data_IF_239221241756
#
_entry.id   IF_239221241756
#
_cell.length_a   1.000
_cell.length_b   1.000
_cell.length_c   1.000
_cell.angle_alpha   90.00
_cell.angle_beta   90.00
_cell.angle_gamma   90.00
#
_symmetry.space_group_name_H-M   'P 1'
#
loop_
_entity.id
_entity.type
_entity.pdbx_description
1 polymer ?
#
# COMPACT_ATOMS: atom_id res chain seq x y z
N UNK A 1 -5.93 -41.32 32.91
CA UNK A 1 -7.02 -40.71 31.41
C UNK A 1 -6.26 -40.34 30.68
N UNK A 2 -5.69 -40.82 29.55
CA UNK A 2 -5.71 -40.16 28.60
C UNK A 2 -7.31 -39.94 27.79
N UNK A 3 -7.47 -38.69 28.06
CA UNK A 3 -8.56 -38.09 27.30
C UNK A 3 -8.32 -38.16 26.25
N UNK A 4 -8.75 -38.13 24.77
CA UNK A 4 -8.68 -38.07 23.45
C UNK A 4 -9.46 -36.70 23.35
N UNK A 5 -8.98 -35.68 23.26
CA UNK A 5 -8.78 -34.26 22.78
C UNK A 5 -9.37 -34.45 20.91
N UNK A 6 -10.73 -34.82 21.13
CA UNK A 6 -10.99 -35.41 19.65
C UNK A 6 -11.22 -34.21 18.35
N UNK A 7 -11.77 -33.30 19.12
CA UNK A 7 -12.01 -32.07 18.49
C UNK A 7 -11.22 -30.83 18.85
N UNK A 8 -10.09 -30.49 18.13
CA UNK A 8 -9.61 -28.95 18.31
C UNK A 8 -10.67 -27.80 18.03
N UNK A 9 -10.47 -26.87 18.79
CA UNK A 9 -11.68 -25.69 18.39
C UNK A 9 -11.47 -25.28 17.27
N UNK A 10 -12.56 -25.28 16.52
CA UNK A 10 -12.33 -24.68 14.66
C UNK A 10 -10.99 -23.10 15.04
N UNK A 11 -11.12 -22.28 16.49
CA UNK A 11 -10.08 -21.26 16.00
C UNK A 11 -8.57 -21.44 16.54
N UNK A 12 -8.47 -23.43 17.24
CA UNK A 12 -6.91 -23.77 17.41
C UNK A 12 -6.78 -23.97 15.58
N UNK A 13 -7.80 -24.41 14.80
CA UNK A 13 -7.32 -25.00 13.59
C UNK A 13 -7.06 -23.95 12.42
N UNK A 14 -7.68 -22.83 12.54
CA UNK A 14 -7.53 -21.54 12.36
C UNK A 14 -6.07 -21.04 12.76
N UNK A 15 -6.08 -20.82 13.74
CA UNK A 15 -4.64 -20.36 14.47
C UNK A 15 -3.83 -21.18 13.41
N UNK A 16 -3.61 -22.43 13.65
CA UNK A 16 -2.38 -23.33 13.12
C UNK A 16 -2.39 -23.17 11.64
N UNK A 17 -3.42 -22.68 11.08
CA UNK A 17 -3.24 -22.35 9.31
C UNK A 17 -2.89 -21.09 8.90
N UNK A 18 -3.01 -19.88 10.09
CA UNK A 18 -2.13 -18.76 9.95
C UNK A 18 -0.63 -18.87 10.13
N UNK A 19 -0.64 -19.91 11.74
CA UNK A 19 1.44 -19.62 12.11
C UNK A 19 1.91 -20.05 10.80
N UNK A 20 0.70 -21.52 10.58
CA UNK A 20 2.15 -21.99 9.12
C UNK A 20 2.29 -21.64 7.87
N UNK A 21 1.05 -20.67 7.37
CA UNK A 21 1.38 -19.51 6.20
C UNK A 21 2.30 -18.76 6.60
N UNK A 22 2.11 -17.80 8.12
CA UNK A 22 3.48 -16.84 8.16
C UNK A 22 4.72 -17.60 8.43
N UNK A 23 4.85 -18.82 8.70
CA UNK A 23 6.32 -19.48 8.85
C UNK A 23 6.56 -20.35 7.56
N UNK A 24 5.65 -20.16 6.80
CA UNK A 24 6.24 -20.81 5.15
C UNK A 24 6.85 -19.49 4.38
N UNK A 25 6.64 -18.19 4.79
CA UNK A 25 7.29 -17.36 4.31
C UNK A 25 9.03 -16.84 4.69
N UNK A 26 8.73 -16.77 6.18
CA UNK A 26 10.08 -16.50 6.90
C UNK A 26 10.92 -17.69 7.29
N UNK A 27 12.08 -17.71 7.00
CA UNK A 27 12.59 -18.61 7.02
C UNK A 27 13.95 -18.13 7.65
N UNK A 28 14.42 -16.90 8.29
CA UNK A 28 15.53 -16.61 8.87
C UNK A 28 14.70 -15.03 10.12
N UNK A 29 15.18 -15.35 11.12
CA UNK A 29 15.21 -13.77 11.99
C UNK A 29 15.78 -13.88 13.18
N UNK A 30 15.87 -12.63 14.24
CA UNK A 30 17.29 -12.44 14.88
C UNK A 30 16.64 -12.71 15.96
N UNK A 31 16.07 -13.04 16.87
CA UNK A 31 15.86 -13.64 17.94
C UNK A 31 15.04 -15.10 18.00
N UNK A 32 15.95 -15.98 17.07
CA UNK A 32 15.42 -17.27 17.24
C UNK A 32 16.48 -18.18 17.78
N UNK A 33 15.92 -18.85 18.91
CA UNK A 33 17.16 -19.64 19.83
C UNK A 33 17.88 -20.72 19.13
N UNK A 34 17.56 -21.22 17.75
CA UNK A 34 18.58 -21.82 17.01
C UNK A 34 19.69 -21.01 16.46
N UNK A 35 19.67 -19.88 16.49
CA UNK A 35 20.25 -18.89 16.54
C UNK A 35 22.04 -18.54 17.00
N UNK A 36 21.57 -19.22 18.56
CA UNK A 36 22.41 -19.50 19.19
C UNK A 36 23.79 -20.49 19.29
N UNK A 37 23.55 -21.14 18.30
CA UNK A 37 24.69 -21.90 17.45
C UNK A 37 25.44 -20.96 16.35
N UNK A 38 25.06 -19.99 16.07
CA UNK A 38 25.41 -19.27 15.31
C UNK A 38 26.78 -18.32 16.28
N UNK A 39 27.95 -17.86 15.30
CA UNK A 39 29.17 -17.58 16.12
C UNK A 39 28.02 -16.05 15.93
N UNK A 40 29.05 -14.50 17.05
CA UNK A 40 28.48 -13.42 17.30
C UNK A 40 28.15 -12.21 16.22
N UNK A 41 29.26 -12.75 14.74
CA UNK A 41 29.03 -12.22 13.18
C UNK A 41 27.99 -12.88 13.03
N UNK A 42 27.62 -14.14 12.94
CA UNK A 42 26.79 -13.73 12.09
C UNK A 42 25.27 -13.78 12.42
N UNK A 43 25.22 -13.83 13.87
CA UNK A 43 24.03 -13.47 14.83
C UNK A 43 23.41 -11.87 14.81
N UNK A 44 24.93 -11.12 14.15
CA UNK A 44 24.38 -9.74 14.55
C UNK A 44 24.04 -9.43 12.91
N UNK A 45 23.92 -10.10 11.87
CA UNK A 45 24.14 -10.25 10.55
C UNK A 45 22.74 -10.23 10.47
N UNK A 46 22.16 -11.42 10.94
CA UNK A 46 20.58 -11.99 11.12
C UNK A 46 19.79 -10.33 11.99
N UNK A 47 20.36 -10.14 13.18
CA UNK A 47 19.62 -8.66 13.21
C UNK A 47 19.50 -7.50 12.78
N UNK A 48 20.60 -7.16 11.82
CA UNK A 48 21.27 -6.04 10.75
C UNK A 48 19.93 -6.24 9.61
N UNK A 49 19.77 -7.83 9.52
CA UNK A 49 19.14 -7.94 7.79
C UNK A 49 17.40 -7.90 8.01
N UNK A 50 17.34 -7.85 9.72
CA UNK A 50 15.55 -7.66 9.91
C UNK A 50 15.75 -5.87 9.92
N UNK A 51 16.15 -5.31 10.17
CA UNK A 51 15.98 -3.73 10.58
C UNK A 51 16.55 -3.10 9.11
N UNK A 52 17.30 -4.07 8.30
CA UNK A 52 17.40 -3.61 6.53
C UNK A 52 15.65 -3.64 6.11
N UNK A 53 15.34 -4.74 6.34
CA UNK A 53 14.32 -4.93 5.86
C UNK A 53 12.76 -3.82 6.42
N UNK A 54 13.00 -4.20 7.59
CA UNK A 54 12.08 -2.86 8.13
C UNK A 54 12.61 -1.12 7.66
N UNK A 55 13.65 -1.02 7.51
CA UNK A 55 14.16 0.08 6.85
C UNK A 55 13.64 0.09 5.53
N UNK A 56 13.97 -1.02 4.61
CA UNK A 56 12.97 -0.51 3.26
C UNK A 56 11.89 -0.69 3.27
N UNK A 57 10.80 -1.18 3.86
CA UNK A 57 9.66 -1.20 4.42
C UNK A 57 9.32 0.07 4.96
N UNK A 58 9.68 0.98 5.71
CA UNK A 58 9.07 2.39 6.08
C UNK A 58 9.28 3.15 4.87
N UNK A 59 10.92 3.15 4.09
CA UNK A 59 11.04 3.95 2.70
C UNK A 59 9.93 3.56 1.73
N UNK A 60 9.46 2.39 1.46
CA UNK A 60 8.24 2.31 0.89
C UNK A 60 7.25 3.00 1.21
N UNK A 61 6.93 2.97 2.69
CA UNK A 61 5.38 3.12 3.17
C UNK A 61 5.89 4.32 2.68
N UNK A 62 6.62 5.38 2.86
CA UNK A 62 6.99 6.78 2.79
C UNK A 62 6.43 7.54 1.51
N UNK A 63 7.34 6.57 0.95
CA UNK A 63 6.99 6.86 -0.68
C UNK A 63 5.68 6.76 -1.50
N UNK A 64 5.25 5.52 -0.87
CA UNK A 64 3.65 5.66 -1.08
C UNK A 64 2.63 6.51 -0.52
N UNK A 65 2.78 6.84 0.54
CA UNK A 65 2.29 7.97 1.16
C UNK A 65 2.49 9.38 0.33
N UNK A 66 3.60 9.69 0.12
CA UNK A 66 3.45 11.19 -0.72
C UNK A 66 2.81 10.98 -2.09
N UNK A 67 1.97 10.35 -2.40
CA UNK A 67 1.41 10.27 -3.86
C UNK A 67 0.24 10.47 -2.93
N UNK A 68 -0.70 10.41 -1.80
CA UNK A 68 -1.43 10.69 -1.43
C UNK A 68 -1.85 11.84 -0.33
N UNK A 69 -0.46 12.21 0.30
CA UNK A 69 -0.71 14.07 0.83
C UNK A 69 -1.35 14.91 0.00
N UNK A 70 -1.86 14.92 -0.57
CA UNK A 70 -2.79 15.91 -1.37
C UNK A 70 -4.40 15.33 -1.00
N UNK A 71 -4.62 14.05 -0.33
CA UNK A 71 -6.32 14.05 -0.17
C UNK A 71 -6.63 14.77 0.80
N UNK A 72 -8.03 15.22 1.00
CA UNK A 72 -8.32 16.40 1.52
C UNK A 72 -8.96 15.61 3.02
N UNK A 73 -9.16 14.64 2.65
CA UNK A 73 -10.04 13.51 4.05
C UNK A 73 -8.58 13.56 5.20
N UNK A 74 -7.99 14.24 6.00
CA UNK A 74 -6.88 13.75 6.71
C UNK A 74 -7.39 12.48 7.97
N UNK A 75 -8.73 12.04 8.42
CA UNK A 75 -8.86 11.48 8.88
C UNK A 75 -9.23 9.96 8.61
N UNK A 76 -9.20 10.17 6.66
CA UNK A 76 -9.17 8.55 6.10
C UNK A 76 -7.44 8.39 5.74
N UNK A 77 -6.65 9.45 5.93
CA UNK A 77 -5.37 9.41 5.48
C UNK A 77 -4.37 8.56 6.64
N UNK A 78 -4.64 8.95 7.50
CA UNK A 78 -4.14 7.94 9.02
C UNK A 78 -4.45 6.36 8.62
N UNK A 79 -5.95 6.58 8.77
CA UNK A 79 -6.40 4.91 8.25
C UNK A 79 -5.65 4.00 7.74
N UNK A 80 -5.63 4.82 5.76
CA UNK A 80 -4.87 4.20 4.80
C UNK A 80 -3.35 4.25 4.91
N UNK A 81 -2.93 5.33 5.80
CA UNK A 81 -1.27 5.46 5.76
C UNK A 81 -0.95 3.85 7.36
N UNK A 82 -1.64 3.26 8.20
CA UNK A 82 -1.84 1.92 8.86
C UNK A 82 -2.16 0.96 8.14
N UNK A 83 -2.82 0.72 6.61
CA UNK A 83 -3.35 -0.24 6.00
C UNK A 83 -2.23 -0.26 4.92
N UNK A 84 -1.25 0.52 4.75
CA UNK A 84 -0.46 0.59 3.56
C UNK A 84 1.26 0.38 4.17
N UNK A 85 0.81 0.83 5.50
CA UNK A 85 2.54 0.25 6.39
C UNK A 85 1.83 -1.54 6.73
N UNK A 86 1.03 -1.82 6.99
CA UNK A 86 0.48 -2.99 7.43
C UNK A 86 0.66 -3.78 6.17
N UNK A 87 0.43 -3.64 4.94
CA UNK A 87 0.80 -4.29 3.52
C UNK A 87 2.08 -4.20 3.34
N UNK A 88 2.86 -3.22 3.88
CA UNK A 88 4.54 -3.23 3.23
C UNK A 88 4.88 -4.18 3.99
N UNK A 89 4.77 -4.10 5.64
CA UNK A 89 5.21 -5.17 6.26
C UNK A 89 5.13 -6.32 6.43
N UNK A 90 4.12 -6.80 5.46
CA UNK A 90 4.13 -8.40 5.06
C UNK A 90 4.72 -8.50 3.90
N UNK A 91 4.72 -7.72 2.77
CA UNK A 91 4.61 -7.74 1.63
C UNK A 91 6.81 -7.92 1.81
N UNK A 92 7.82 -7.15 2.68
CA UNK A 92 8.72 -6.93 2.76
C UNK A 92 9.46 -8.21 2.85
N UNK A 93 9.02 -9.03 4.15
CA UNK A 93 9.52 -9.85 4.81
C UNK A 93 9.49 -11.65 3.93
N UNK A 94 7.79 -11.66 3.29
CA UNK A 94 7.33 -12.56 2.46
C UNK A 94 8.43 -12.44 0.59
N UNK A 95 9.10 -11.05 0.51
CA UNK A 95 10.07 -11.28 -0.35
C UNK A 95 11.03 -11.42 -0.14
N UNK A 96 11.93 -11.33 1.28
CA UNK A 96 13.17 -11.53 1.35
C UNK A 96 13.49 -13.01 2.73
N UNK A 97 12.16 -13.37 3.04
CA UNK A 97 12.56 -14.24 3.76
C UNK A 97 12.83 -13.86 5.17
N UNK A 98 12.93 -13.02 5.44
CA UNK A 98 13.49 -12.07 7.07
C UNK A 98 12.78 -11.56 7.62
N UNK A 99 12.78 -11.80 8.52
CA UNK A 99 11.55 -11.19 10.01
C UNK A 99 11.61 -11.83 10.96
N UNK A 100 11.06 -11.27 11.82
CA UNK A 100 11.01 -11.67 13.59
C UNK A 100 9.84 -11.85 14.05
N UNK A 101 8.93 -12.29 15.17
CA UNK A 101 7.79 -12.32 15.84
C UNK A 101 6.41 -11.11 15.85
N UNK A 102 7.27 -9.92 15.60
CA UNK A 102 6.54 -8.63 14.88
C UNK A 102 5.78 -9.42 13.25
N UNK A 103 6.94 -9.36 12.32
CA UNK A 103 6.72 -9.65 11.41
C UNK A 103 5.77 -10.85 10.73
N UNK A 104 6.02 -11.84 11.93
CA UNK A 104 4.97 -13.19 11.51
C UNK A 104 3.79 -13.07 12.43
N UNK A 105 3.18 -12.20 13.56
CA UNK A 105 2.27 -11.87 13.66
C UNK A 105 1.30 -11.31 12.82
N UNK A 106 2.14 -10.42 11.88
CA UNK A 106 1.41 -9.79 11.32
C UNK A 106 0.81 -10.39 9.85
N UNK A 107 1.99 -11.30 9.78
CA UNK A 107 1.19 -12.38 8.56
C UNK A 107 0.38 -13.11 9.00
N UNK A 108 0.36 -13.57 9.91
CA UNK A 108 -0.86 -14.56 10.21
C UNK A 108 -1.69 -13.60 10.61
N UNK A 109 -2.01 -12.34 11.13
CA UNK A 109 -3.05 -11.57 10.93
C UNK A 109 -3.56 -11.39 9.65
N UNK A 110 -2.87 -11.09 8.96
CA UNK A 110 -3.27 -11.01 7.33
C UNK A 110 -3.82 -12.51 6.53
N UNK A 111 -3.59 -14.13 7.18
CA UNK A 111 -4.26 -14.92 7.08
C UNK A 111 -5.63 -14.63 7.26
N UNK A 112 -5.51 -14.38 8.38
CA UNK A 112 -7.38 -14.43 9.12
C UNK A 112 -8.19 -13.74 8.37
N UNK A 113 -7.41 -12.44 7.96
CA UNK A 113 -8.37 -11.34 7.33
C UNK A 113 -8.56 -11.43 6.05
N UNK A 114 -7.68 -12.37 5.15
CA UNK A 114 -7.97 -12.95 3.98
C UNK A 114 -9.03 -13.78 4.18
N UNK A 115 -8.59 -15.10 4.82
CA UNK A 115 -9.55 -16.45 4.69
C UNK A 115 -10.52 -16.42 6.00
N UNK A 116 -10.88 -15.46 6.56
CA UNK A 116 -12.01 -16.02 7.84
C UNK A 116 -12.72 -14.26 7.70
N UNK A 117 -14.13 -14.37 8.43
CA UNK A 117 -14.98 -12.85 8.83
C UNK A 117 -14.49 -12.75 10.65
N UNK A 118 -13.56 -13.50 10.68
CA UNK A 118 -13.47 -13.71 12.69
C UNK A 118 -12.27 -12.43 12.95
N UNK A 119 -12.55 -12.56 14.07
CA UNK A 119 -11.89 -11.02 14.93
C UNK A 119 -10.45 -11.48 15.19
N UNK A 120 -9.67 -11.18 14.56
CA UNK A 120 -8.24 -11.21 15.34
C UNK A 120 -7.71 -9.78 15.35
N UNK A 121 -6.55 -9.76 16.37
CA UNK A 121 -5.83 -8.23 17.08
C UNK A 121 -4.15 -8.89 17.35
N UNK A 122 -3.47 -8.41 17.24
CA UNK A 122 -1.86 -8.36 17.29
C UNK A 122 -1.87 -7.89 18.86
N UNK A 123 -1.48 -8.43 19.50
CA UNK A 123 -1.02 -8.08 20.54
C UNK A 123 0.68 -7.94 21.06
N UNK A 124 1.40 -7.28 21.70
CA UNK A 124 2.55 -7.01 22.15
C UNK A 124 2.28 -7.58 23.98
N UNK A 125 3.31 -8.48 24.01
CA UNK A 125 3.68 -9.00 25.91
C UNK A 125 5.33 -7.87 25.89
N UNK A 126 5.53 -7.17 26.75
CA UNK A 126 6.52 -6.65 27.70
C UNK A 126 6.37 -7.41 29.03
N UNK A 127 7.58 -7.68 29.35
CA UNK A 127 7.58 -8.49 30.96
C UNK A 127 9.26 -9.07 30.87
N UNK A 128 9.85 -9.17 32.02
CA UNK A 128 11.07 -9.75 32.46
C UNK A 128 12.01 -8.56 32.71
N UNK A 129 13.37 -8.58 32.72
CA UNK A 129 14.46 -7.60 33.09
C UNK A 129 14.64 -7.21 31.91
N UNK A 130 13.38 -7.34 30.88
CA UNK A 130 14.26 -6.42 29.19
C UNK A 130 13.32 -6.13 28.95
N UNK A 131 12.67 -4.94 29.28
CA UNK A 131 11.39 -4.49 29.04
C UNK A 131 11.76 -3.50 28.06
N UNK A 132 12.85 -3.65 27.12
CA UNK A 132 12.55 -2.47 25.86
C UNK A 132 12.24 -3.46 24.86
N UNK A 133 12.42 -5.24 25.37
CA UNK A 133 12.44 -6.27 24.19
C UNK A 133 11.28 -7.18 24.36
N UNK A 134 9.90 -6.48 23.59
CA UNK A 134 8.55 -7.29 23.52
C UNK A 134 8.31 -8.04 22.70
N UNK A 135 7.66 -9.11 22.86
CA UNK A 135 7.08 -10.14 22.19
C UNK A 135 5.84 -10.19 21.35
N UNK A 136 5.66 -10.28 20.08
CA UNK A 136 4.62 -10.50 19.26
C UNK A 136 4.06 -11.59 19.02
N UNK A 137 2.16 -11.36 19.10
CA UNK A 137 2.09 -12.98 18.67
C UNK A 137 -0.03 -12.41 18.33
N UNK A 138 -0.44 -13.46 17.87
CA UNK A 138 -1.53 -13.01 17.67
C UNK A 138 -2.35 -13.74 18.42
N UNK A 139 -3.90 -12.76 18.80
CA UNK A 139 -5.05 -13.26 19.17
C UNK A 139 -6.83 -13.28 18.55
N UNK A 140 -7.15 -14.43 18.14
CA UNK A 140 -8.63 -14.81 17.61
C UNK A 140 -9.65 -14.85 18.39
N UNK A 141 -10.60 -14.40 18.25
CA UNK A 141 -11.77 -14.91 18.69
C UNK A 141 -11.74 -14.16 20.34
N UNK A 142 -11.46 -13.28 20.58
CA UNK A 142 -11.37 -12.35 22.32
C UNK A 142 -12.33 -11.92 22.39
N UNK A 143 -13.23 -12.36 23.58
CA UNK A 143 -14.69 -12.33 24.01
C UNK A 143 -14.76 -9.75 23.79
N UNK A 144 -15.76 -9.64 23.54
CA UNK A 144 -15.44 -7.95 24.14
C UNK A 144 -16.94 -8.11 24.87
N UNK A 145 -17.18 -7.12 26.13
CA UNK A 145 -15.85 -6.21 26.41
C UNK A 145 -14.49 -6.60 27.50
N UNK A 146 -13.81 -8.11 27.26
CA UNK A 146 -13.28 -8.53 28.11
C UNK A 146 -11.75 -7.53 28.53
N UNK A 147 -10.95 -7.19 29.01
CA UNK A 147 -10.37 -6.33 29.22
C UNK A 147 -8.41 -6.55 28.50
N UNK A 148 -8.12 -5.79 27.79
CA UNK A 148 -6.87 -6.27 27.04
C UNK A 148 -5.96 -7.02 27.57
N UNK A 149 -5.59 -6.18 28.82
CA UNK A 149 -4.38 -6.56 29.97
C UNK A 149 -4.63 -7.94 31.07
N UNK A 150 -5.81 -8.55 30.78
CA UNK A 150 -5.82 -10.14 31.41
C UNK A 150 -6.66 -11.07 30.52
N UNK A 151 -5.69 -11.89 29.99
CA UNK A 151 -5.90 -13.10 28.94
C UNK A 151 -6.68 -14.22 29.11
N UNK A 152 -7.53 -13.72 30.57
CA UNK A 152 -8.15 -15.10 31.55
C UNK A 152 -9.34 -14.28 31.47
N UNK A 153 -9.75 -13.15 30.73
CA UNK A 153 -10.95 -12.31 30.72
C UNK A 153 -11.48 -12.38 29.31
N UNK A 154 -10.61 -13.36 28.34
CA UNK A 154 -10.62 -12.87 26.59
C UNK A 154 -11.93 -14.13 26.73
N UNK A 155 -11.73 -15.01 27.61
CA UNK A 155 -13.11 -15.84 27.28
C UNK A 155 -12.51 -17.09 26.49
N UNK A 156 -13.22 -18.70 26.75
CA UNK A 156 -13.09 -19.62 26.82
C UNK A 156 -12.54 -20.09 25.40
N UNK A 157 -13.30 -19.28 24.56
CA UNK A 157 -12.61 -20.06 22.94
C UNK A 157 -11.33 -18.71 22.07
N UNK A 158 -11.15 -18.13 23.06
CA UNK A 158 -9.84 -17.13 22.96
C UNK A 158 -8.63 -17.89 22.51
N UNK A 159 -8.20 -17.76 21.51
CA UNK A 159 -6.65 -18.62 20.84
C UNK A 159 -5.83 -17.87 20.91
N UNK A 160 -4.47 -17.79 21.63
CA UNK A 160 -3.02 -17.56 20.82
C UNK A 160 -2.28 -18.07 19.86
N UNK A 161 -2.35 -17.41 18.41
CA UNK A 161 -1.46 -17.74 17.55
C UNK A 161 -0.12 -16.95 18.12
N UNK A 162 1.12 -17.90 18.62
CA UNK A 162 2.48 -17.37 18.54
C UNK A 162 3.23 -18.19 17.19
N UNK A 163 3.07 -17.86 16.06
CA UNK A 163 3.85 -18.57 15.00
C UNK A 163 5.25 -18.14 15.18
N UNK A 164 5.84 -17.47 16.02
CA UNK A 164 7.20 -17.58 16.36
C UNK A 164 7.23 -18.56 17.12
N UNK A 165 6.67 -18.92 18.17
CA UNK A 165 7.09 -20.41 18.80
C UNK A 165 6.78 -21.68 18.54
N UNK A 166 6.14 -21.75 17.45
CA UNK A 166 5.57 -22.48 16.22
C UNK A 166 3.97 -22.90 17.15
N UNK A 167 3.26 -22.48 18.19
CA UNK A 167 2.44 -23.00 18.79
C UNK A 167 0.96 -22.11 18.78
N UNK A 168 0.05 -22.66 18.79
CA UNK A 168 -0.83 -22.30 18.90
C UNK A 168 -2.05 -23.16 20.23
N UNK A 169 -2.92 -22.25 20.56
CA UNK A 169 -3.20 -23.03 22.34
C UNK A 169 -4.36 -21.83 22.91
N UNK A 170 -5.27 -22.87 23.81
CA UNK A 170 -6.38 -21.69 24.32
C UNK A 170 -5.47 -20.57 25.09
N UNK A 171 -6.65 -18.80 25.27
CA UNK A 171 -5.70 -17.88 25.86
C UNK A 171 -5.85 -17.97 27.43
N UNK A 172 -6.59 -19.09 28.02
CA UNK A 172 -6.35 -19.17 29.35
C UNK A 172 -5.17 -19.95 29.88
N UNK A 173 -4.61 -21.05 29.23
CA UNK A 173 -3.08 -21.27 28.94
C UNK A 173 -2.36 -20.23 28.58
N UNK A 174 -2.15 -18.93 28.82
CA UNK A 174 -0.73 -17.99 28.37
C UNK A 174 0.32 -18.36 29.34
N UNK A 175 0.40 -18.36 30.45
CA UNK A 175 1.31 -18.61 31.06
C UNK A 175 2.65 -19.49 31.25
N UNK A 176 1.72 -21.10 30.35
CA UNK A 176 2.15 -22.03 30.38
C UNK A 176 3.26 -21.99 29.62
N UNK A 177 2.67 -21.31 28.02
CA UNK A 177 3.16 -21.60 26.47
C UNK A 177 3.73 -20.30 26.14
N UNK A 178 2.90 -18.84 26.63
CA UNK A 178 3.36 -17.62 25.99
C UNK A 178 4.95 -17.27 27.08
N UNK A 179 5.83 -16.65 26.09
CA UNK A 179 7.45 -16.88 26.57
C UNK A 179 7.71 -15.22 25.97
N UNK A 180 8.54 -14.55 26.66
CA UNK A 180 9.36 -13.19 26.15
C UNK A 180 10.63 -13.71 25.48
N UNK A 181 10.85 -13.17 24.46
CA UNK A 181 12.01 -13.61 23.33
C UNK A 181 12.98 -12.26 23.33
N UNK A 182 14.09 -12.22 23.77
CA UNK A 182 15.24 -10.80 23.68
C UNK A 182 16.73 -11.47 23.08
N UNK A 183 16.86 -10.43 22.57
CA UNK A 183 18.73 -10.41 22.63
C UNK A 183 19.65 -9.90 23.57
N UNK A 184 20.39 -10.59 24.06
CA UNK A 184 21.00 -9.97 25.22
C UNK A 184 22.49 -9.53 24.35
N UNK A 185 22.65 -8.34 23.77
CA UNK A 185 23.54 -7.20 23.30
C UNK A 185 24.82 -7.96 24.39
N UNK A 186 24.85 -7.91 25.44
CA UNK A 186 26.41 -8.22 26.53
C UNK A 186 27.01 -9.64 25.93
N UNK A 187 25.94 -10.65 26.26
CA UNK A 187 26.49 -11.96 25.64
C UNK A 187 26.15 -12.58 24.29
N UNK A 188 25.66 -11.79 23.41
CA UNK A 188 25.61 -12.02 22.06
C UNK A 188 24.64 -13.29 22.13
N UNK A 189 23.44 -13.30 22.69
CA UNK A 189 22.61 -14.50 22.54
C UNK A 189 21.44 -14.13 23.00
N UNK A 190 20.78 -14.60 22.21
CA UNK A 190 18.82 -14.88 22.76
C UNK A 190 18.71 -15.14 23.34
N UNK A 191 17.69 -15.14 24.30
CA UNK A 191 16.81 -15.62 25.31
C UNK A 191 15.81 -15.63 25.28
N UNK A 192 15.46 -16.12 25.95
CA UNK A 192 13.93 -16.59 27.01
C UNK A 192 13.63 -16.35 28.42
N UNK A 193 12.21 -15.54 28.15
CA UNK A 193 11.51 -15.57 30.00
C UNK A 193 10.42 -16.02 29.90
N UNK A 194 10.23 -16.65 31.13
CA UNK A 194 8.68 -16.83 31.77
C UNK A 194 7.88 -15.84 31.94
N UNK A 195 6.76 -15.60 31.73
CA UNK A 195 5.74 -14.63 32.19
C UNK A 195 5.78 -15.14 33.50
N UNK A 196 5.66 -14.59 34.84
CA UNK A 196 5.61 -14.42 36.22
C UNK A 196 5.18 -13.37 36.11
N UNK A 197 3.98 -13.78 37.65
CA UNK A 197 3.49 -12.38 38.46
C UNK A 197 4.32 -11.73 38.96
N UNK A 198 5.48 -12.06 39.21
CA UNK A 198 6.26 -10.99 39.63
C UNK A 198 7.15 -10.12 38.93
N UNK A 199 7.41 -10.23 37.33
CA UNK A 199 7.43 -9.58 35.77
C UNK A 199 6.57 -8.58 35.50
N UNK A 200 6.40 -7.82 35.99
CA UNK A 200 4.73 -6.79 35.21
C UNK A 200 4.70 -6.96 33.86
N UNK A 201 3.79 -8.22 33.18
CA UNK A 201 3.57 -8.41 31.89
C UNK A 201 2.33 -7.22 31.38
N UNK A 202 2.82 -6.28 31.02
CA UNK A 202 2.14 -5.50 30.30
C UNK A 202 1.87 -5.66 28.95
N UNK A 203 0.88 -6.45 28.76
CA UNK A 203 -0.31 -6.65 27.25
C UNK A 203 -1.11 -5.08 26.86
N UNK A 204 -0.23 -4.70 25.64
CA UNK A 204 -0.56 -4.01 24.91
C UNK A 204 -1.31 -4.00 23.54
N UNK A 205 -2.87 -4.57 23.24
CA UNK A 205 -3.53 -4.56 22.11
C UNK A 205 -2.34 -3.36 21.12
N UNK A 206 -2.23 -4.08 20.09
CA UNK A 206 -1.92 -3.12 18.83
C UNK A 206 -3.52 -2.15 18.11
N UNK A 207 -3.44 -1.15 18.13
CA UNK A 207 -4.51 -0.47 16.92
C UNK A 207 -5.05 -1.51 16.08
N UNK A 208 -4.20 -2.08 15.05
CA UNK A 208 -4.32 -3.33 14.23
C UNK A 208 -5.13 -4.53 14.48
N UNK A 209 -6.55 -4.41 14.41
CA UNK A 209 -7.29 -5.76 14.31
C UNK A 209 -7.97 -5.67 13.12
N UNK A 210 -8.52 -6.73 12.51
CA UNK A 210 -9.11 -7.50 11.58
C UNK A 210 -10.39 -6.45 11.25
N UNK A 211 -10.78 -6.08 11.96
CA UNK A 211 -12.05 -5.03 12.10
C UNK A 211 -11.69 -3.70 11.50
N UNK A 212 -10.66 -2.84 12.03
CA UNK A 212 -9.97 -2.15 11.52
C UNK A 212 -9.56 -2.05 9.99
N UNK A 213 -8.72 -3.12 9.44
CA UNK A 213 -8.46 -3.22 8.76
C UNK A 213 -9.31 -3.25 7.57
N UNK A 214 -10.51 -4.05 7.80
CA UNK A 214 -11.83 -4.02 7.02
C UNK A 214 -12.06 -2.93 6.60
N UNK A 215 -12.46 -2.02 7.82
CA UNK A 215 -13.05 -0.40 7.37
C UNK A 215 -11.80 -0.11 6.89
N UNK A 216 -10.43 0.06 6.72
CA UNK A 216 -9.75 0.93 6.04
C UNK A 216 -9.31 0.89 4.71
N UNK A 217 -9.52 -1.04 3.96
CA UNK A 217 -9.78 -1.48 3.04
C UNK A 217 -11.08 -0.46 2.46
N UNK A 218 -12.13 -0.45 2.69
CA UNK A 218 -13.24 0.18 2.44
C UNK A 218 -13.01 2.10 2.24
N UNK A 219 -12.61 2.14 3.37
CA UNK A 219 -12.22 3.81 3.37
C UNK A 219 -10.74 3.85 2.30
N UNK A 220 -9.85 3.37 2.22
CA UNK A 220 -8.81 3.38 1.27
C UNK A 220 -9.96 2.94 -0.63
N UNK A 221 -10.53 2.35 -0.77
CA UNK A 221 -11.08 2.02 -1.78
C UNK A 221 -11.78 3.07 -2.42
N UNK A 222 -12.73 3.58 -1.54
CA UNK A 222 -13.44 5.41 -1.78
C UNK A 222 -12.75 6.34 -2.09
N UNK A 223 -11.94 6.54 -0.90
CA UNK A 223 -10.97 7.29 -1.28
C UNK A 223 -9.55 7.72 -1.86
N UNK A 224 -9.06 6.00 -2.78
CA UNK A 224 -8.48 5.73 -3.64
C UNK A 224 -9.04 5.95 -4.97
N UNK A 225 -11.00 6.25 -5.11
CA UNK A 225 -11.47 6.39 -6.17
C UNK A 225 -11.76 7.94 -6.45
N UNK A 226 -11.76 8.49 -5.23
CA UNK A 226 -12.10 10.21 -5.37
C UNK A 226 -11.00 10.98 -5.96
N UNK A 227 -9.65 10.40 -5.15
CA UNK A 227 -8.22 11.14 -5.58
C UNK A 227 -8.19 10.93 -7.06
N UNK A 228 -8.40 9.65 -7.74
CA UNK A 228 -8.18 9.43 -9.15
C UNK A 228 -9.25 10.65 -10.11
N UNK A 229 -10.30 10.32 -9.63
CA UNK A 229 -11.07 10.74 -10.37
C UNK A 229 -10.63 12.59 -10.22
N UNK A 230 -10.52 13.00 -9.40
CA UNK A 230 -9.99 14.79 -9.29
C UNK A 230 -8.48 15.07 -9.45
N UNK A 231 -7.77 14.28 -10.01
CA UNK A 231 -6.40 13.92 -10.39
C UNK A 231 -6.81 14.07 -11.50
N UNK A 232 -7.49 13.20 -12.63
CA UNK A 232 -7.55 13.21 -14.11
C UNK A 232 -8.94 13.56 -14.34
N UNK A 233 -9.80 14.27 -14.29
CA UNK A 233 -11.14 14.94 -14.08
C UNK A 233 -10.33 16.41 -14.91
N UNK A 234 -9.64 17.30 -14.44
CA UNK A 234 -8.92 18.43 -14.71
C UNK A 234 -8.12 17.72 -16.38
N UNK A 235 -7.72 16.73 -16.48
CA UNK A 235 -6.62 16.40 -17.88
C UNK A 235 -7.66 16.21 -18.69
N UNK A 236 -8.57 15.59 -18.37
CA UNK A 236 -9.93 15.29 -19.45
C UNK A 236 -10.61 16.36 -19.22
N UNK A 237 -10.88 17.77 -19.03
CA UNK A 237 -11.53 18.54 -19.54
C UNK A 237 -10.97 19.45 -20.51
N UNK A 238 -8.99 19.39 -19.61
CA UNK A 238 -7.97 20.27 -20.74
C UNK A 238 -8.06 19.73 -21.80
N UNK A 239 -8.23 18.40 -22.13
CA UNK A 239 -7.97 17.78 -23.40
C UNK A 239 -9.72 17.89 -24.40
N UNK A 240 -10.58 17.58 -23.62
CA UNK A 240 -11.41 17.81 -24.66
C UNK A 240 -12.09 19.10 -25.06
N UNK A 241 -11.72 20.46 -24.24
CA UNK A 241 -11.72 22.17 -24.45
C UNK A 241 -10.76 22.41 -25.88
N UNK A 242 -9.65 21.49 -25.96
CA UNK A 242 -8.45 21.57 -26.70
C UNK A 242 -8.89 21.17 -28.09
N UNK A 243 -9.83 19.74 -28.04
CA UNK A 243 -9.79 18.96 -28.91
C UNK A 243 -11.18 19.85 -29.50
N UNK A 244 -12.04 20.43 -28.74
CA UNK A 244 -13.34 21.07 -29.28
C UNK A 244 -12.75 22.46 -30.01
N UNK A 245 -11.87 23.32 -29.67
CA UNK A 245 -11.46 24.32 -30.16
C UNK A 245 -10.65 24.15 -31.64
N UNK A 246 -9.97 23.52 -32.00
CA UNK A 246 -9.53 22.69 -33.21
C UNK A 246 -10.68 21.84 -33.71
N UNK A 247 -11.76 21.58 -33.40
CA UNK A 247 -12.75 21.06 -34.53
C UNK A 247 -13.48 22.53 -35.14
N UNK A 248 -13.77 23.60 -33.82
CA UNK A 248 -13.85 24.58 -34.72
C UNK A 248 -13.44 25.44 -35.57
N UNK A 249 -12.15 25.12 -35.32
CA UNK A 249 -11.70 25.90 -36.33
C UNK A 249 -11.50 25.23 -37.63
N UNK A 250 -11.52 23.42 -37.16
CA UNK A 250 -11.15 22.70 -39.03
C UNK A 250 -12.74 23.16 -39.53
N UNK A 251 -13.91 23.63 -38.91
CA UNK A 251 -15.12 23.99 -39.66
C UNK A 251 -15.08 25.55 -40.41
N UNK A 252 -13.99 26.27 -39.71
CA UNK A 252 -13.77 27.55 -40.04
C UNK A 252 -12.58 27.43 -41.30
N UNK A 253 -11.68 26.16 -41.31
CA UNK A 253 -10.80 26.06 -42.72
C UNK A 253 -11.20 25.34 -43.63
N UNK A 254 -12.35 24.62 -43.32
CA UNK A 254 -13.30 23.94 -44.64
C UNK A 254 -13.93 25.34 -45.51
N UNK A 255 -14.31 26.00 -44.73
CA UNK A 255 -15.63 27.58 -45.08
C UNK A 255 -14.41 28.00 -46.81
N UNK A 256 -13.14 28.10 -47.12
CA UNK A 256 -11.71 28.66 -47.50
C UNK A 256 -11.27 27.51 -48.15
N UNK A 257 -10.91 28.16 -49.57
CA UNK A 257 -10.04 27.37 -50.75
C UNK A 257 -8.78 27.63 -49.80
N UNK A 258 -7.70 26.35 -50.53
CA UNK A 258 -6.62 26.36 -50.30
C UNK A 258 -6.19 25.83 -49.12
N UNK A 259 -6.80 25.47 -48.45
CA UNK A 259 -6.10 24.63 -46.66
C UNK A 259 -6.37 23.13 -46.63
N UNK A 260 -6.25 22.63 -47.49
CA UNK A 260 -5.91 21.04 -48.01
C UNK A 260 -5.36 20.27 -46.22
N UNK A 261 -4.02 20.91 -46.93
CA UNK A 261 -2.90 20.42 -45.80
C UNK A 261 -3.36 20.83 -44.48
N UNK A 262 -3.52 22.17 -43.86
CA UNK A 262 -3.91 22.53 -42.86
C UNK A 262 -4.97 21.47 -42.12
N UNK A 263 -6.24 21.01 -43.43
CA UNK A 263 -7.11 20.09 -42.99
C UNK A 263 -6.61 18.79 -42.41
N UNK A 264 -6.05 18.32 -42.68
CA UNK A 264 -5.53 16.94 -42.69
C UNK A 264 -4.92 16.95 -40.83
N UNK A 265 -3.82 18.09 -40.79
CA UNK A 265 -3.33 18.02 -39.69
C UNK A 265 -3.87 18.05 -38.80
N UNK A 266 -5.41 19.11 -38.90
CA UNK A 266 -6.14 19.29 -37.78
C UNK A 266 -6.84 18.03 -37.55
N UNK A 267 -6.79 17.58 -38.40
CA UNK A 267 -8.21 16.41 -38.68
C UNK A 267 -7.42 15.11 -37.62
N UNK A 268 -6.04 14.88 -38.23
CA UNK A 268 -5.18 14.00 -37.72
C UNK A 268 -5.09 13.81 -35.99
N UNK A 269 -5.27 15.22 -35.68
CA UNK A 269 -4.98 16.04 -34.24
C UNK A 269 -5.87 15.96 -33.16
N UNK A 270 -7.25 15.97 -34.13
CA UNK A 270 -8.61 15.76 -33.22
C UNK A 270 -8.50 14.33 -32.86
N UNK A 271 -8.39 13.59 -33.91
CA UNK A 271 -8.61 11.95 -33.95
C UNK A 271 -7.32 11.46 -32.79
N UNK A 272 -6.33 11.90 -32.71
CA UNK A 272 -5.20 11.64 -31.85
C UNK A 272 -6.24 11.86 -30.33
N UNK A 273 -6.50 13.15 -30.25
CA UNK A 273 -7.08 13.31 -29.25
C UNK A 273 -8.17 12.76 -28.66
N UNK A 274 -9.03 12.40 -29.93
CA UNK A 274 -10.04 11.51 -29.32
C UNK A 274 -9.95 10.38 -28.71
N UNK A 275 -8.43 9.28 -28.93
CA UNK A 275 -7.95 8.37 -28.89
C UNK A 275 -7.74 8.36 -27.27
N UNK A 276 -6.84 9.30 -26.71
CA UNK A 276 -6.23 9.72 -25.12
C UNK A 276 -7.76 10.31 -24.82
N UNK A 277 -8.79 10.48 -24.93
CA UNK A 277 -10.12 11.02 -24.27
C UNK A 277 -10.61 9.58 -24.11
N UNK A 278 -10.81 8.50 -25.33
CA UNK A 278 -11.37 7.42 -25.45
C UNK A 278 -10.56 6.67 -23.96
N UNK A 279 -9.46 6.65 -23.90
CA UNK A 279 -8.73 5.85 -22.50
C UNK A 279 -8.89 6.12 -21.81
N UNK A 280 -9.21 7.41 -21.21
CA UNK A 280 -8.97 8.07 -19.62
C UNK A 280 -10.37 7.48 -19.54
N UNK A 281 -11.33 7.54 -20.57
CA UNK A 281 -13.15 7.52 -20.27
C UNK A 281 -13.27 5.84 -19.94
N UNK A 282 -12.37 4.91 -20.62
CA UNK A 282 -12.37 3.86 -20.43
C UNK A 282 -12.17 3.24 -18.98
N UNK A 283 -10.55 3.56 -18.63
CA UNK A 283 -9.83 3.68 -17.59
C UNK A 283 -10.53 4.24 -16.34
N UNK A 284 -11.16 5.45 -16.38
CA UNK A 284 -12.41 6.05 -15.63
C UNK A 284 -13.28 5.19 -15.19
N UNK A 285 -13.53 4.17 -16.06
CA UNK A 285 -14.88 3.29 -15.77
C UNK A 285 -14.98 2.20 -15.30
N UNK A 286 -13.23 1.54 -15.54
CA UNK A 286 -12.74 0.21 -15.41
C UNK A 286 -12.83 0.30 -13.73
N UNK A 287 -12.07 1.60 -13.24
CA UNK A 287 -11.78 1.98 -11.95
C UNK A 287 -12.82 2.37 -11.22
N UNK A 288 -14.02 2.84 -11.57
CA UNK A 288 -14.86 3.28 -10.85
C UNK A 288 -15.94 2.27 -10.27
N UNK A 289 -16.29 1.31 -11.33
CA UNK A 289 -17.24 0.17 -11.57
C UNK A 289 -16.75 -0.78 -11.66
N UNK A 290 -15.86 -1.70 -12.00
CA UNK A 290 -15.46 -2.67 -11.79
C UNK A 290 -14.44 -2.91 -10.88
N UNK A 291 -13.50 -2.23 -9.97
CA UNK A 291 -12.45 -2.40 -9.19
C UNK A 291 -12.94 -2.51 -7.93
N UNK A 292 -13.21 -3.66 -6.88
CA UNK A 292 -13.15 -3.72 -5.95
C UNK A 292 -12.24 -3.95 -4.36
N UNK A 293 -10.97 -4.05 -4.90
CA UNK A 293 -9.45 -4.42 -4.57
C UNK A 293 -8.75 -3.01 -4.82
N UNK A 294 -8.97 -2.47 -3.20
CA UNK A 294 -7.99 -1.03 -3.26
C UNK A 294 -6.93 -1.13 -3.65
N UNK A 295 -6.10 -2.30 -3.72
CA UNK A 295 -4.93 -2.39 -4.10
C UNK A 295 -4.69 -1.63 -5.63
N UNK A 296 -5.49 -2.78 -6.14
CA UNK A 296 -5.52 -2.82 -7.88
C UNK A 296 -5.68 -0.80 -8.18
N UNK A 297 -6.53 -0.37 -7.17
CA UNK A 297 -7.12 0.92 -7.23
C UNK A 297 -5.89 1.64 -7.06
N UNK A 298 -5.13 1.41 -6.08
CA UNK A 298 -3.86 1.92 -5.86
C UNK A 298 -2.85 1.73 -7.37
N UNK A 299 -2.60 1.05 -7.19
CA UNK A 299 -1.53 0.54 -7.98
C UNK A 299 -1.76 1.14 -9.47
N UNK A 300 -3.03 1.37 -9.24
CA UNK A 300 -3.63 1.86 -11.20
C UNK A 300 -3.75 3.36 -11.04
N UNK A 301 -3.70 4.23 -10.14
CA UNK A 301 -3.00 5.37 -9.41
C UNK A 301 -1.87 6.19 -9.94
N UNK A 302 -0.92 4.78 -9.30
CA UNK A 302 0.78 5.61 -9.51
C UNK A 302 1.09 5.27 -11.29
N UNK A 303 0.32 4.27 -11.56
CA UNK A 303 0.97 3.79 -13.17
C UNK A 303 0.20 4.81 -14.27
N UNK A 304 -1.29 4.94 -13.96
CA UNK A 304 -2.01 5.21 -15.03
C UNK A 304 -2.54 6.85 -15.23
N UNK A 305 -2.22 7.54 -14.03
CA UNK A 305 -2.28 8.95 -13.85
C UNK A 305 -0.93 9.08 -14.73
N UNK A 306 -0.02 8.97 -14.71
CA UNK A 306 1.70 9.63 -15.37
C UNK A 306 1.32 9.17 -16.89
N UNK A 307 0.75 8.03 -16.87
CA UNK A 307 0.92 7.23 -18.43
C UNK A 307 -0.26 8.42 -19.28
N UNK A 308 -1.68 8.51 -18.63
CA UNK A 308 -1.96 9.66 -19.10
C UNK A 308 -1.77 11.12 -19.41
N UNK A 309 -1.07 11.37 -18.57
CA UNK A 309 -0.11 12.55 -18.74
C UNK A 309 0.90 12.65 -19.75
N UNK A 310 1.48 11.50 -19.95
CA UNK A 310 2.69 11.19 -20.82
C UNK A 310 1.66 11.37 -21.98
N UNK A 311 0.74 10.50 -21.95
CA UNK A 311 0.10 10.43 -23.38
C UNK A 311 -0.85 11.76 -23.80
N UNK A 312 -1.26 12.82 -22.78
CA UNK A 312 -2.11 13.99 -23.28
C UNK A 312 -0.94 14.74 -24.27
N UNK A 313 -0.20 14.92 -23.05
CA UNK A 313 1.27 16.13 -23.16
C UNK A 313 1.49 15.55 -25.17
N UNK A 314 2.15 14.59 -25.52
CA UNK A 314 2.57 14.17 -26.50
C UNK A 314 1.44 14.42 -27.57
N UNK A 315 0.11 13.74 -27.51
CA UNK A 315 -0.74 13.86 -28.56
C UNK A 315 -1.43 15.27 -28.78
N UNK A 316 -0.79 16.35 -27.57
CA UNK A 316 -1.46 17.68 -27.50
C UNK A 316 -0.71 18.70 -28.32
N UNK A 317 1.02 18.20 -28.39
CA UNK A 317 1.67 18.88 -29.32
C UNK A 317 1.37 18.77 -30.81
N UNK A 318 1.52 19.87 -31.73
CA UNK A 318 1.89 19.65 -33.28
C UNK A 318 3.43 19.65 -33.50
N UNK A 319 3.94 18.77 -34.41
CA UNK A 319 5.00 18.34 -34.65
C UNK A 319 5.74 20.05 -35.39
N UNK A 320 7.02 19.97 -35.26
CA UNK A 320 7.41 21.30 -35.96
C UNK A 320 7.23 21.63 -37.40
N UNK A 321 7.00 20.07 -38.44
CA UNK A 321 7.07 20.01 -39.61
C UNK A 321 5.30 20.46 -39.95
N UNK A 322 4.35 20.46 -39.11
CA UNK A 322 2.95 20.61 -38.90
C UNK A 322 2.56 22.02 -38.82
N UNK A 323 3.73 22.65 -37.39
CA UNK A 323 3.18 24.40 -37.08
C UNK A 323 3.65 24.87 -38.30
N UNK A 324 4.41 24.68 -39.59
CA UNK A 324 5.24 25.28 -40.23
C UNK A 324 4.16 25.41 -41.72
N UNK A 325 3.43 24.29 -41.35
CA UNK A 325 2.03 23.93 -42.69
C UNK A 325 1.17 25.29 -42.17
N UNK A 326 1.16 24.83 -40.80
CA UNK A 326 -0.48 25.48 -39.81
C UNK A 326 -0.09 27.29 -40.13
N UNK A 327 1.33 27.25 -39.97
CA UNK A 327 1.38 28.75 -39.52
C UNK A 327 1.63 29.75 -41.15
N UNK A 328 2.06 29.02 -42.21
CA UNK A 328 2.40 29.62 -43.85
C UNK A 328 4.00 30.10 -43.70
N UNK A 329 4.67 30.58 -44.21
CA UNK A 329 6.31 30.73 -44.87
C UNK A 329 6.11 32.21 -44.12
N UNK A 330 4.98 32.87 -43.41
CA UNK A 330 5.38 34.67 -43.61
C UNK A 330 5.35 34.87 -41.95
N UNK A 331 5.10 34.25 -40.90
CA UNK A 331 4.66 34.18 -39.35
C UNK A 331 6.06 34.36 -38.59
N UNK A 332 6.31 35.05 -37.94
CA UNK A 332 7.32 34.85 -36.82
C UNK A 332 6.94 33.99 -35.67
N UNK A 333 7.52 32.89 -34.72
CA UNK A 333 7.69 31.94 -34.17
C UNK A 333 6.87 32.31 -32.34
N UNK A 334 6.75 33.76 -32.87
CA UNK A 334 6.08 34.53 -31.46
C UNK A 334 4.91 34.61 -31.40
N UNK A 335 4.25 34.89 -32.97
CA UNK A 335 2.60 35.10 -33.27
C UNK A 335 2.22 33.90 -33.32
N UNK A 336 3.17 32.77 -33.69
CA UNK A 336 2.43 31.49 -33.75
C UNK A 336 2.15 30.47 -32.52
N UNK A 337 2.95 30.80 -30.88
CA UNK A 337 2.06 30.34 -29.85
C UNK A 337 1.46 30.98 -29.42
N UNK A 338 0.73 31.95 -29.57
CA UNK A 338 -0.89 32.68 -29.38
C UNK A 338 -1.94 31.83 -29.77
N UNK A 339 -1.56 31.38 -31.49
CA UNK A 339 -2.72 31.29 -31.99
C UNK A 339 -3.28 29.61 -31.49
N UNK A 340 -2.17 28.51 -31.56
CA UNK A 340 -2.25 27.32 -31.64
C UNK A 340 -1.57 26.48 -30.45
N UNK A 341 -1.13 27.37 -29.14
CA UNK A 341 -0.70 27.09 -28.22
C UNK A 341 -2.50 26.71 -27.40
N UNK A 342 -2.06 25.66 -26.24
CA UNK A 342 -3.19 25.35 -25.24
C UNK A 342 -3.43 26.28 -24.56
N UNK A 343 -4.58 26.51 -23.82
CA UNK A 343 -5.01 27.95 -23.54
C UNK A 343 -3.74 27.87 -22.53
N UNK A 344 -2.98 28.88 -21.76
CA UNK A 344 -2.17 29.23 -21.24
C UNK A 344 -2.44 28.29 -19.58
N UNK A 345 -3.67 28.69 -19.30
CA UNK A 345 -3.64 27.90 -18.17
C UNK A 345 -3.94 26.33 -18.05
N UNK A 346 -4.08 25.77 -19.41
CA UNK A 346 -3.85 24.06 -19.97
C UNK A 346 -2.53 24.04 -19.88
N UNK A 347 -1.86 24.92 -20.20
CA UNK A 347 -0.38 24.55 -20.57
C UNK A 347 0.59 24.63 -19.56
N UNK A 348 0.20 25.46 -18.57
CA UNK A 348 0.70 25.78 -17.22
C UNK A 348 0.60 24.64 -16.50
N UNK A 349 -0.85 24.10 -16.26
CA UNK A 349 -1.86 23.32 -15.72
C UNK A 349 -1.03 21.56 -16.01
N UNK A 350 -1.03 21.41 -17.51
CA UNK A 350 -0.07 20.18 -17.81
C UNK A 350 1.35 20.43 -17.47
N UNK A 351 2.00 21.61 -18.05
CA UNK A 351 3.50 21.68 -17.84
C UNK A 351 3.56 21.30 -16.43
N UNK A 352 3.22 22.18 -15.01
CA UNK A 352 2.61 21.75 -14.16
C UNK A 352 3.10 20.45 -13.60
N UNK A 353 1.70 19.56 -13.79
CA UNK A 353 1.91 18.16 -13.77
C UNK A 353 2.10 17.29 -14.18
N UNK A 354 3.19 17.73 -15.59
CA UNK A 354 3.94 16.75 -16.26
C UNK A 354 5.57 17.07 -15.79
N UNK A 355 5.63 18.09 -15.17
CA UNK A 355 7.36 18.73 -14.33
C UNK A 355 6.58 18.34 -12.82
N UNK A 356 5.89 17.82 -12.18
CA UNK A 356 5.79 17.36 -10.70
C UNK A 356 6.11 16.07 -11.06
N UNK A 357 4.90 15.32 -12.07
CA UNK A 357 5.24 13.76 -12.85
C UNK A 357 6.88 13.70 -13.27
N UNK A 358 7.37 14.58 -13.50
CA UNK A 358 8.74 13.89 -14.51
C UNK A 358 9.84 14.56 -13.04
N UNK A 359 9.86 15.25 -12.21
CA UNK A 359 10.63 15.67 -10.68
C UNK A 359 10.43 14.41 -10.00
N UNK A 360 9.12 13.66 -9.83
CA UNK A 360 8.75 12.73 -9.04
C UNK A 360 9.99 11.49 -9.61
N UNK A 361 9.67 10.63 -11.25
CA UNK A 361 10.18 10.22 -12.03
C UNK A 361 11.81 10.45 -11.84
N UNK A 362 12.38 11.56 -11.54
CA UNK A 362 14.07 11.14 -11.53
C UNK A 362 14.45 11.33 -10.27
N UNK A 363 13.63 10.91 -9.00
CA UNK A 363 14.37 10.41 -7.81
C UNK A 363 13.72 9.29 -7.48
N UNK A 364 14.02 8.35 -8.57
CA UNK A 364 13.90 7.35 -8.74
C UNK A 364 15.43 6.48 -9.51
#
# INVERSE_FOLDING_TARGET
MEGRYEDSSPLIKIGEAASQFARSFISRGGTQMENNELDAEHLLQHFQGVEDVRNVAQMMANERLKHFNKMSNRDALEEIAQLIWFDIVNEIPMKYTVGNCDELAHLALNYVLDKTDLKAEVFRVYGGSHETNGHVFLVIGRKIPSDMSDPLTWGDDAVICDPWANKVYPAATYKENLKNYYFDKVAYKNGLEDLTDEHHVTLKGYILDTDFLRKAKDTALKEFKTFFNNEIEPIFKSLSTYRDGLAAELKTLKSFQGNEQKIIIISNKIAELNEVINDITYKKNKINQETKDYKLVQGSILTVIPEIGRNAITKMHFQPAELQILIGKASTQEQVSRFFSPPKDTQTALEEMTNKVNQEIKKW
#
